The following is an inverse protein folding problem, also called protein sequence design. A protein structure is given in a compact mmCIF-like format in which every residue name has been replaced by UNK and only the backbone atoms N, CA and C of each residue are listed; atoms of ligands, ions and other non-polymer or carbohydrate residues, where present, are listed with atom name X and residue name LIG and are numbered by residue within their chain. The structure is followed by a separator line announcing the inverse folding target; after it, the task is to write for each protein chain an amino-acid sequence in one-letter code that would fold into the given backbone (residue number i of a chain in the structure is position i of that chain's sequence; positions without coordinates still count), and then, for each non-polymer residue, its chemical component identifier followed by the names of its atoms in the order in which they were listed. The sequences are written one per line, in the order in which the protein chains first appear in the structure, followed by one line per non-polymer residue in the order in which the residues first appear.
data_IF_054305958377
#
_entry.id   IF_054305958377
#
_cell.length_a   1.000
_cell.length_b   1.000
_cell.length_c   1.000
_cell.angle_alpha   90.00
_cell.angle_beta   90.00
_cell.angle_gamma   90.00
#
_symmetry.space_group_name_H-M   'P 1'
#
loop_
_entity.id
_entity.type
_entity.pdbx_description
1 polymer ?
#
# COMPACT_ATOMS: atom_id res chain seq x y z
N UNK A 1 16.71 -13.45 -27.22
CA UNK A 1 16.80 -12.98 -25.69
C UNK A 1 15.88 -11.58 -25.41
N UNK A 2 14.76 -11.22 -24.81
CA UNK A 2 13.98 -10.22 -24.22
C UNK A 2 15.71 -9.27 -24.07
N UNK A 3 15.17 -8.28 -23.84
CA UNK A 3 16.07 -7.04 -23.09
C UNK A 3 15.69 -6.59 -21.82
N UNK A 4 16.25 -7.27 -20.90
CA UNK A 4 15.90 -6.54 -19.44
C UNK A 4 15.82 -5.53 -19.31
N UNK A 5 14.60 -4.62 -19.19
CA UNK A 5 14.58 -3.85 -18.22
C UNK A 5 14.64 -3.81 -16.59
N UNK A 6 15.92 -2.76 -16.34
CA UNK A 6 15.89 -2.51 -14.86
C UNK A 6 15.35 -1.19 -14.30
N UNK A 7 14.42 -0.80 -13.60
CA UNK A 7 13.90 -0.14 -12.79
C UNK A 7 13.96 0.44 -11.50
N UNK A 8 14.09 1.41 -10.77
CA UNK A 8 14.22 1.68 -9.41
C UNK A 8 13.44 2.11 -8.47
N UNK A 9 12.99 1.45 -7.78
CA UNK A 9 11.80 2.03 -6.61
C UNK A 9 12.92 2.01 -5.21
N UNK A 10 13.17 3.17 -4.71
CA UNK A 10 13.70 4.17 -3.59
C UNK A 10 12.54 4.17 -2.33
N UNK A 11 12.94 3.85 -1.27
CA UNK A 11 11.83 4.06 -0.37
C UNK A 11 13.14 4.63 0.98
N UNK A 12 12.73 5.74 1.34
CA UNK A 12 13.57 6.61 2.12
C UNK A 12 13.07 6.65 3.67
N UNK A 13 13.17 6.31 4.64
CA UNK A 13 12.49 6.77 6.05
C UNK A 13 13.44 7.56 6.69
N UNK A 14 12.78 8.77 7.39
CA UNK A 14 13.45 9.35 8.27
C UNK A 14 13.26 9.09 9.62
N UNK A 15 13.93 8.84 10.73
CA UNK A 15 13.75 8.43 12.01
C UNK A 15 14.05 9.34 12.97
N UNK A 16 13.33 9.18 14.05
CA UNK A 16 13.89 10.41 15.22
C UNK A 16 14.84 9.60 16.18
N UNK A 17 15.10 10.35 17.42
CA UNK A 17 15.80 9.95 18.29
C UNK A 17 15.71 8.82 18.92
N UNK A 18 14.11 8.37 19.11
CA UNK A 18 13.63 6.93 19.18
C UNK A 18 13.49 6.05 18.09
N UNK A 19 13.56 6.27 17.27
CA UNK A 19 13.66 5.77 15.43
C UNK A 19 11.91 4.95 15.16
N UNK A 20 11.67 6.27 15.40
CA UNK A 20 10.44 6.31 15.04
C UNK A 20 10.20 6.88 13.56
N UNK A 21 9.25 6.92 12.65
CA UNK A 21 9.34 7.18 11.62
C UNK A 21 8.47 8.66 11.42
N UNK A 22 9.42 9.61 11.28
CA UNK A 22 8.73 11.04 10.69
C UNK A 22 8.18 11.68 9.71
N UNK A 23 9.52 11.24 8.35
CA UNK A 23 9.32 11.92 7.21
C UNK A 23 9.78 10.04 6.47
N UNK A 24 8.74 10.57 5.13
CA UNK A 24 8.39 9.43 3.94
C UNK A 24 8.70 10.04 2.90
N UNK A 25 9.81 9.38 2.24
CA UNK A 25 10.02 9.59 0.97
C UNK A 25 9.76 8.10 -0.69
N UNK A 26 9.62 8.72 -1.47
CA UNK A 26 9.90 7.47 -2.47
C UNK A 26 9.99 8.20 -4.03
N UNK A 27 10.94 7.08 -4.46
CA UNK A 27 10.89 7.65 -6.45
C UNK A 27 10.64 6.22 -6.54
N UNK A 28 10.25 6.43 -7.98
CA UNK A 28 10.13 5.33 -8.84
C UNK A 28 10.11 5.73 -10.21
N UNK A 29 11.27 5.39 -11.10
CA UNK A 29 11.62 5.96 -12.05
C UNK A 29 10.78 5.73 -13.54
N UNK A 30 10.71 4.66 -13.47
CA UNK A 30 9.17 4.36 -14.56
C UNK A 30 7.93 5.17 -14.72
N UNK A 31 7.67 5.08 -13.02
CA UNK A 31 6.58 5.84 -12.74
C UNK A 31 6.59 7.55 -12.58
N UNK A 32 7.73 7.85 -13.12
CA UNK A 32 8.24 8.99 -13.57
C UNK A 32 7.60 10.16 -11.96
N UNK A 33 7.94 9.77 -10.92
CA UNK A 33 8.23 10.11 -9.32
C UNK A 33 9.37 10.24 -8.86
N UNK A 34 9.70 10.91 -8.41
CA UNK A 34 11.00 11.54 -8.31
C UNK A 34 10.75 12.51 -6.81
N UNK A 35 11.48 11.40 -5.44
CA UNK A 35 11.47 12.22 -3.94
C UNK A 35 10.52 12.84 -3.76
N UNK A 36 9.17 12.07 -4.08
CA UNK A 36 7.67 12.18 -3.37
C UNK A 36 7.76 11.80 -2.07
N UNK A 37 6.98 13.20 -1.22
CA UNK A 37 6.78 12.73 -0.15
C UNK A 37 5.45 11.89 0.39
N UNK A 38 5.92 11.31 1.85
CA UNK A 38 4.56 10.06 1.64
C UNK A 38 4.18 10.24 3.21
N UNK A 39 2.84 10.24 4.16
CA UNK A 39 2.48 9.97 4.97
C UNK A 39 1.91 8.25 5.50
N UNK A 40 2.14 7.45 4.60
CA UNK A 40 2.31 5.99 5.02
C UNK A 40 3.07 5.30 3.97
N UNK A 41 3.12 4.20 3.66
CA UNK A 41 3.43 3.28 2.90
C UNK A 41 2.94 2.02 3.36
N UNK A 42 2.60 1.09 2.57
CA UNK A 42 2.52 -0.41 2.86
C UNK A 42 3.26 -1.49 1.73
N UNK A 43 3.80 -2.26 2.02
CA UNK A 43 5.08 -2.81 0.72
C UNK A 43 5.10 -4.40 1.84
N UNK A 44 4.77 -5.43 0.71
CA UNK A 44 4.41 -6.43 0.86
C UNK A 44 5.15 -7.30 0.04
N UNK A 45 6.31 -8.15 0.31
CA UNK A 45 7.19 -9.12 -0.69
C UNK A 45 6.91 -10.36 -0.43
N UNK A 46 6.59 -11.42 -1.95
CA UNK A 46 6.05 -12.64 -1.05
C UNK A 46 7.41 -13.60 -1.67
N UNK A 47 7.70 -14.08 -0.15
CA UNK A 47 8.55 -15.10 -0.24
C UNK A 47 8.47 -15.89 -0.64
N UNK A 48 8.64 -16.55 -1.57
CA UNK A 48 8.01 -18.15 -2.20
C UNK A 48 8.43 -19.78 -1.63
N UNK A 49 9.83 -18.85 -0.90
CA UNK A 49 10.81 -20.40 -0.40
C UNK A 49 9.99 -20.35 0.85
N UNK A 50 9.66 -19.84 1.46
CA UNK A 50 8.63 -20.03 3.14
C UNK A 50 7.41 -20.06 2.87
N UNK A 51 6.65 -19.68 1.98
CA UNK A 51 5.20 -19.03 0.90
C UNK A 51 5.01 -18.32 2.32
N UNK A 52 5.53 -17.31 3.10
CA UNK A 52 4.87 -15.77 3.37
C UNK A 52 5.09 -14.64 2.91
N UNK A 53 4.08 -13.33 3.25
CA UNK A 53 4.44 -12.20 2.94
C UNK A 53 5.22 -11.55 4.12
N UNK A 54 6.60 -11.05 3.65
CA UNK A 54 7.63 -10.17 4.14
C UNK A 54 6.85 -8.55 3.93
N UNK A 55 6.78 -8.18 5.77
CA UNK A 55 5.89 -6.63 5.22
C UNK A 55 6.43 -5.90 5.89
N UNK A 56 6.41 -4.80 5.04
CA UNK A 56 7.12 -2.87 5.76
C UNK A 56 5.55 -2.19 5.43
N UNK A 57 5.47 -1.88 7.10
CA UNK A 57 4.02 -1.51 7.58
C UNK A 57 4.20 0.14 7.85
N UNK A 58 4.49 1.50 7.38
CA UNK A 58 5.12 2.33 8.12
C UNK A 58 3.40 4.09 7.88
N UNK A 59 4.02 5.04 8.46
CA UNK A 59 3.29 5.93 8.76
C UNK A 59 4.19 7.10 9.39
N UNK A 60 4.36 8.25 9.39
CA UNK A 60 4.72 9.62 9.67
C UNK A 60 3.42 9.66 11.03
N UNK A 61 3.89 10.09 11.99
CA UNK A 61 3.52 10.49 13.57
C UNK A 61 2.74 11.27 13.48
N UNK A 62 2.57 12.22 12.21
CA UNK A 62 1.92 13.31 12.32
C UNK A 62 0.15 13.32 11.32
N UNK A 63 0.32 11.66 10.83
CA UNK A 63 -0.66 11.47 9.89
C UNK A 63 -1.72 11.34 10.64
N UNK A 64 -3.11 11.95 10.70
CA UNK A 64 -4.08 11.88 11.26
C UNK A 64 -4.82 10.75 11.26
N UNK A 65 -5.77 10.15 12.10
CA UNK A 65 -6.24 9.04 12.05
C UNK A 65 -7.53 8.90 10.92
N UNK A 66 -8.00 9.80 10.87
CA UNK A 66 -9.21 9.80 9.56
C UNK A 66 -8.43 9.77 8.51
N UNK A 67 -7.13 10.14 8.11
CA UNK A 67 -6.48 10.05 6.89
C UNK A 67 -5.98 8.07 7.12
N UNK A 68 -5.64 7.94 7.71
CA UNK A 68 -5.28 5.96 7.42
C UNK A 68 -6.19 5.49 7.92
N UNK A 69 -7.41 5.77 8.27
CA UNK A 69 -8.19 4.83 7.97
C UNK A 69 -9.21 5.12 6.75
N UNK A 70 -8.98 6.51 5.68
CA UNK A 70 -8.71 6.18 4.54
C UNK A 70 -7.80 5.16 3.72
N UNK A 71 -6.87 5.75 3.88
CA UNK A 71 -5.80 5.33 3.28
C UNK A 71 -5.76 3.66 3.89
N UNK A 72 -6.27 2.92 4.47
CA UNK A 72 -6.45 1.76 4.66
C UNK A 72 -7.90 1.06 3.85
N UNK A 73 -8.67 1.87 3.71
CA UNK A 73 -9.85 1.86 2.36
C UNK A 73 -9.98 1.35 1.41
N UNK A 74 -8.78 2.56 0.99
CA UNK A 74 -8.49 2.94 -0.33
C UNK A 74 -7.66 1.50 -1.01
N UNK A 75 -6.81 1.17 0.06
CA UNK A 75 -5.85 0.21 -0.36
C UNK A 75 -6.11 -0.84 -0.43
N UNK A 76 -8.03 -1.12 0.82
CA UNK A 76 -8.28 -2.62 0.37
C UNK A 76 -9.03 -2.41 -0.70
N UNK A 77 -9.31 -1.37 -1.81
CA UNK A 77 -10.46 -1.10 -2.88
C UNK A 77 -9.39 -2.03 -3.39
N UNK A 78 -8.74 -0.88 -3.82
CA UNK A 78 -7.44 -1.23 -4.81
C UNK A 78 -6.73 -2.97 -4.38
N UNK A 79 -6.27 -3.77 -3.56
CA UNK A 79 -6.11 -5.13 -3.49
C UNK A 79 -7.02 -6.02 -4.17
N UNK A 80 -8.51 -5.92 -3.80
CA UNK A 80 -9.80 -6.33 -4.31
C UNK A 80 -9.31 -6.46 -6.12
N UNK A 81 -9.43 -5.15 -6.69
CA UNK A 81 -9.00 -5.00 -7.95
C UNK A 81 -7.33 -6.26 -8.42
N UNK A 82 -6.61 -5.96 -7.75
CA UNK A 82 -5.39 -7.16 -7.70
C UNK A 82 -5.44 -8.51 -8.05
N UNK A 83 -5.84 -8.45 -6.67
CA UNK A 83 -6.54 -10.02 -6.83
C UNK A 83 -7.46 -10.46 -7.84
N UNK A 84 -8.64 -9.28 -8.42
CA UNK A 84 -9.16 -9.99 -9.25
C UNK A 84 -8.68 -10.33 -10.70
N UNK A 85 -7.64 -9.14 -10.98
CA UNK A 85 -6.49 -9.35 -12.13
C UNK A 85 -5.77 -10.15 -12.06
N UNK A 86 -5.09 -10.79 -10.87
CA UNK A 86 -3.89 -12.41 -10.70
C UNK A 86 -4.61 -13.66 -10.50
N UNK A 87 -5.82 -13.61 -10.08
CA UNK A 87 -6.42 -15.22 -9.85
C UNK A 87 -7.68 -15.44 -10.20
N UNK A 88 -8.56 -13.96 -10.85
CA UNK A 88 -9.89 -13.98 -11.80
C UNK A 88 -11.08 -14.45 -11.45
N UNK A 89 -10.68 -14.49 -9.80
CA UNK A 89 -11.62 -15.68 -8.57
C UNK A 89 -13.26 -13.98 -8.49
N UNK A 90 -14.39 -14.06 -9.55
CA UNK A 90 -15.14 -13.09 -9.31
C UNK A 90 -15.38 -12.95 -8.06
N UNK A 91 -16.29 -14.43 -7.56
CA UNK A 91 -16.73 -14.28 -6.24
C UNK A 91 -16.64 -13.62 -5.26
N UNK A 92 -15.16 -14.38 -5.09
CA UNK A 92 -14.08 -13.53 -3.78
C UNK A 92 -14.05 -12.00 -4.05
N UNK A 93 -13.46 -11.57 -5.09
CA UNK A 93 -13.71 -10.15 -5.51
C UNK A 93 -15.17 -9.22 -4.84
N UNK A 94 -15.91 -9.89 -5.25
CA UNK A 94 -17.28 -9.46 -5.37
C UNK A 94 -17.44 -9.31 -3.62
N UNK A 95 -16.75 -10.20 -2.64
CA UNK A 95 -17.26 -10.11 -1.87
C UNK A 95 -16.06 -9.22 -0.37
N UNK A 96 -14.68 -9.14 -1.55
CA UNK A 96 -13.77 -8.45 -0.84
C UNK A 96 -14.28 -6.82 -1.13
N UNK A 97 -15.19 -6.62 -2.32
CA UNK A 97 -15.75 -4.99 -2.46
C UNK A 97 -16.87 -4.93 -1.72
N UNK A 98 -17.62 -5.78 -1.70
CA UNK A 98 -18.61 -5.83 -0.47
C UNK A 98 -18.42 -5.64 1.08
N UNK A 99 -16.97 -5.85 1.17
CA UNK A 99 -16.70 -6.15 2.74
C UNK A 99 -16.35 -4.58 2.54
N UNK A 100 -15.00 -3.69 1.50
CA UNK A 100 -15.14 -2.46 1.38
C UNK A 100 -15.82 -1.43 1.05
N UNK A 101 -17.06 -1.82 1.26
CA UNK A 101 -17.83 -1.09 0.84
C UNK A 101 -19.03 -0.87 2.36
N UNK A 102 -19.38 -1.91 3.28
CA UNK A 102 -19.44 -1.87 4.71
C UNK A 102 -18.43 -1.38 5.68
N UNK A 103 -16.96 -1.49 5.40
CA UNK A 103 -16.02 -0.48 6.15
C UNK A 103 -15.95 0.82 5.82
N UNK A 104 -15.96 1.01 4.89
CA UNK A 104 -16.45 3.02 4.19
C UNK A 104 -17.69 3.07 5.32
N UNK A 105 -19.07 2.28 5.30
CA UNK A 105 -20.20 2.80 5.80
C UNK A 105 -19.96 2.84 7.49
N UNK A 106 -19.34 1.97 7.97
CA UNK A 106 -19.03 1.99 9.64
C UNK A 106 -17.72 2.77 9.95
N UNK A 107 -16.98 3.32 8.89
CA UNK A 107 -16.30 4.35 9.63
C UNK A 107 -16.54 6.03 8.72
N UNK A 108 -18.09 5.73 8.01
CA UNK A 108 -18.79 7.23 7.82
C UNK A 108 -18.04 7.70 6.65
N UNK A 109 -17.28 6.68 5.94
CA UNK A 109 -16.10 7.36 5.26
C UNK A 109 -16.44 8.12 3.57
N UNK A 110 -17.79 7.58 3.20
CA UNK A 110 -18.74 8.17 2.30
C UNK A 110 -19.33 9.18 2.91
N UNK A 111 -19.31 10.46 1.71
CA UNK A 111 -19.87 11.56 2.35
C UNK A 111 -21.15 11.58 1.20
#
# INVERSE_FOLDING_TARGET
MAKLHTSEITLRVGLDENRVPEELWWSAQDGGIDNEKAKAMLLSVWDSKNQESLKIDLWTKDMPVDEMKVFFHQTLVSLSDTFMKATQDEKMTATMKDFCDYFAEKLELKK
#
